data_IF_802929686707
#
_entry.id   IF_802929686707
#
_cell.length_a   1.000
_cell.length_b   1.000
_cell.length_c   1.000
_cell.angle_alpha   90.00
_cell.angle_beta   90.00
_cell.angle_gamma   90.00
#
_symmetry.space_group_name_H-M   'P 1'
#
loop_
_entity.id
_entity.type
_entity.pdbx_description
1 polymer ?
#
# COMPACT_ATOMS: atom_id res chain seq x y z
N UNK A 1 18.31 -30.45 -9.57
CA UNK A 1 18.05 -29.06 -9.81
C UNK A 1 16.79 -28.97 -10.11
N UNK A 2 16.14 -27.23 -9.32
CA UNK A 2 14.95 -26.60 -9.42
C UNK A 2 14.94 -25.75 -10.00
N UNK A 3 13.52 -25.07 -10.67
CA UNK A 3 13.81 -24.02 -11.13
C UNK A 3 12.29 -23.84 -10.81
N UNK A 4 12.42 -21.75 -10.63
CA UNK A 4 11.21 -21.15 -9.63
C UNK A 4 10.67 -19.89 -10.74
N UNK A 5 9.82 -19.90 -11.18
CA UNK A 5 9.30 -18.55 -12.03
C UNK A 5 9.14 -17.35 -10.87
N UNK A 6 9.47 -16.26 -11.12
CA UNK A 6 8.69 -14.98 -10.22
C UNK A 6 7.56 -14.57 -11.37
N UNK A 7 5.94 -14.76 -10.76
CA UNK A 7 4.99 -14.70 -11.07
C UNK A 7 4.53 -12.99 -10.85
N UNK A 8 5.00 -12.30 -10.05
CA UNK A 8 4.97 -10.75 -10.15
C UNK A 8 4.70 -10.63 -8.54
N UNK A 9 4.71 -9.62 -7.82
CA UNK A 9 4.27 -8.91 -6.73
C UNK A 9 4.87 -9.78 -5.06
N UNK A 10 5.89 -10.35 -5.37
CA UNK A 10 6.60 -11.37 -5.30
C UNK A 10 6.55 -12.93 -4.85
N UNK A 11 5.47 -13.41 -5.58
CA UNK A 11 4.76 -14.80 -5.81
C UNK A 11 5.86 -15.42 -6.58
N UNK A 12 6.19 -16.74 -5.95
CA UNK A 12 7.13 -17.49 -6.59
C UNK A 12 6.53 -19.18 -6.91
N UNK A 13 6.62 -19.88 -8.16
CA UNK A 13 6.32 -20.49 -8.10
C UNK A 13 6.92 -21.61 -8.81
N UNK A 14 7.19 -23.28 -8.57
CA UNK A 14 8.08 -23.60 -8.84
C UNK A 14 7.83 -24.32 -10.21
N UNK A 15 8.62 -24.89 -11.00
CA UNK A 15 8.36 -25.52 -12.21
C UNK A 15 7.79 -26.77 -12.39
N UNK A 16 7.81 -27.39 -11.69
CA UNK A 16 6.92 -29.01 -11.29
C UNK A 16 5.22 -28.44 -10.84
N UNK A 17 5.37 -26.93 -10.51
CA UNK A 17 4.22 -26.77 -10.09
C UNK A 17 3.37 -25.48 -11.41
N UNK A 18 4.00 -25.49 -12.72
CA UNK A 18 3.32 -25.12 -13.80
C UNK A 18 2.30 -26.56 -14.62
N UNK A 19 1.39 -26.66 -13.81
CA UNK A 19 0.24 -27.67 -13.99
C UNK A 19 -1.31 -27.59 -13.39
N UNK A 20 -2.19 -27.57 -13.50
CA UNK A 20 -3.58 -26.96 -13.13
C UNK A 20 -3.77 -27.28 -11.58
N UNK A 21 -2.88 -27.73 -10.89
CA UNK A 21 -3.49 -28.73 -9.73
C UNK A 21 -2.51 -28.08 -8.47
N UNK A 22 -1.87 -27.62 -8.36
CA UNK A 22 -0.98 -27.19 -6.86
C UNK A 22 -0.92 -25.99 -6.31
N UNK A 23 -1.12 -24.96 -7.06
CA UNK A 23 -1.59 -23.53 -6.34
C UNK A 23 -3.58 -23.62 -6.03
N UNK A 24 -3.33 -24.80 -4.27
CA UNK A 24 -4.75 -24.45 -3.36
C UNK A 24 -4.88 -22.64 -3.65
N UNK A 25 -6.05 -22.55 -4.67
CA UNK A 25 -6.99 -21.78 -4.21
C UNK A 25 -7.40 -22.02 -2.91
N UNK A 26 -7.06 -20.71 -2.13
CA UNK A 26 -7.61 -20.53 -1.17
C UNK A 26 -9.30 -20.55 -1.22
N UNK A 27 -9.52 -21.63 -0.39
CA UNK A 27 -11.33 -22.12 -0.40
C UNK A 27 -11.76 -21.51 0.54
N UNK A 28 -11.17 -20.37 1.63
CA UNK A 28 -11.70 -20.30 2.56
C UNK A 28 -12.81 -18.96 2.41
N UNK A 29 -14.21 -19.60 2.59
CA UNK A 29 -15.48 -19.52 2.23
C UNK A 29 -15.83 -17.68 3.05
N UNK A 30 -15.58 -16.18 2.32
CA UNK A 30 -15.76 -14.85 2.96
C UNK A 30 -17.36 -15.25 3.30
N UNK A 31 -17.43 -14.19 4.04
CA UNK A 31 -18.95 -13.66 4.77
C UNK A 31 -19.77 -12.78 3.58
N UNK A 32 -18.68 -11.99 2.74
CA UNK A 32 -19.18 -11.63 1.76
C UNK A 32 -18.61 -11.25 0.55
N UNK A 33 -18.62 -12.10 -0.38
CA UNK A 33 -17.83 -12.11 -1.52
C UNK A 33 -17.74 -11.47 -2.28
N UNK A 34 -17.47 -10.94 -3.11
CA UNK A 34 -17.55 -10.47 -4.60
C UNK A 34 -16.55 -10.34 -5.78
N UNK A 35 -16.60 -9.84 -6.39
CA UNK A 35 -16.00 -9.77 -7.82
C UNK A 35 -15.93 -8.67 -8.67
N UNK A 36 -17.11 -8.53 -8.68
CA UNK A 36 -17.30 -7.10 -9.51
C UNK A 36 -17.44 -5.70 -8.48
N UNK A 37 -17.06 -4.22 -9.14
CA UNK A 37 -17.99 -3.66 -8.56
C UNK A 37 -18.48 -3.23 -8.20
N UNK A 38 -19.85 -3.83 -9.12
CA UNK A 38 -21.60 -3.83 -8.96
C UNK A 38 -22.04 -5.03 -7.85
N UNK A 39 -21.26 -6.09 -7.15
CA UNK A 39 -21.41 -6.29 -6.77
C UNK A 39 -21.16 -6.43 -5.20
N UNK A 40 -19.64 -5.76 -5.10
CA UNK A 40 -19.55 -4.86 -3.93
C UNK A 40 -20.72 -3.87 -3.49
N UNK A 41 -20.55 -2.67 -4.27
CA UNK A 41 -21.86 -1.69 -4.29
C UNK A 41 -23.39 -2.57 -3.79
N UNK A 42 -23.43 -3.74 -4.35
CA UNK A 42 -25.02 -4.82 -3.49
C UNK A 42 -24.64 -4.75 -2.70
N UNK A 43 -23.83 -5.60 -2.59
CA UNK A 43 -23.32 -5.73 -0.55
C UNK A 43 -23.15 -4.75 0.12
N UNK A 44 -22.86 -3.79 0.12
CA UNK A 44 -23.11 -2.62 1.21
C UNK A 44 -24.32 -1.61 1.10
N UNK A 45 -25.26 -1.97 0.30
CA UNK A 45 -26.41 -1.18 -0.02
C UNK A 45 -27.49 -2.52 0.86
N UNK A 46 -26.95 -3.86 0.42
CA UNK A 46 -27.85 -4.89 1.40
C UNK A 46 -27.62 -4.89 2.80
N UNK A 47 -26.47 -4.75 3.17
CA UNK A 47 -25.75 -5.37 4.31
C UNK A 47 -25.75 -3.72 5.43
N UNK A 48 -26.06 -2.40 4.54
CA UNK A 48 -26.07 -1.43 5.21
C UNK A 48 -24.31 -1.18 5.74
N UNK A 49 -23.06 -2.19 5.41
CA UNK A 49 -21.65 -1.87 5.75
C UNK A 49 -21.13 -0.72 4.68
N UNK A 50 -20.39 0.03 5.23
CA UNK A 50 -19.15 0.48 4.35
C UNK A 50 -18.23 -0.18 3.88
N UNK A 51 -17.98 -0.05 2.68
CA UNK A 51 -16.56 -0.77 1.81
C UNK A 51 -15.41 -1.32 2.45
N UNK A 52 -14.92 -0.36 3.84
CA UNK A 52 -13.80 -0.59 4.50
C UNK A 52 -14.77 -1.82 5.95
N UNK A 53 -16.03 -1.36 5.92
CA UNK A 53 -16.38 -2.50 7.24
C UNK A 53 -16.46 -3.87 6.39
N UNK A 54 -17.03 -4.00 5.31
CA UNK A 54 -17.40 -5.23 5.04
C UNK A 54 -16.53 -5.92 4.32
N UNK A 55 -14.84 -5.34 3.95
CA UNK A 55 -13.50 -6.18 3.97
C UNK A 55 -12.89 -6.17 5.44
N UNK A 56 -13.18 -5.58 6.29
CA UNK A 56 -13.15 -6.08 7.65
C UNK A 56 -13.75 -7.30 8.09
N UNK A 57 -15.34 -7.48 7.57
CA UNK A 57 -16.07 -8.51 7.85
C UNK A 57 -15.55 -10.31 7.37
N UNK A 58 -14.64 -9.68 6.18
CA UNK A 58 -14.16 -10.77 5.15
C UNK A 58 -12.81 -10.77 5.61
N UNK A 59 -11.60 -9.92 5.75
CA UNK A 59 -10.73 -10.46 6.54
C UNK A 59 -10.95 -11.13 8.08
N UNK A 60 -11.94 -11.13 8.81
CA UNK A 60 -11.94 -11.97 9.96
C UNK A 60 -12.28 -13.26 9.72
N UNK A 61 -12.01 -13.97 8.45
CA UNK A 61 -12.18 -15.43 7.63
C UNK A 61 -11.13 -15.93 8.22
N UNK A 62 -9.69 -14.87 8.23
CA UNK A 62 -8.62 -15.74 8.04
C UNK A 62 -7.81 -15.37 9.67
N UNK A 63 -7.87 -13.97 10.56
CA UNK A 63 -7.81 -13.44 11.39
C UNK A 63 -8.50 -12.26 12.35
N UNK A 64 -8.36 -12.39 13.69
CA UNK A 64 -9.11 -11.68 14.63
C UNK A 64 -9.16 -10.39 14.31
N UNK A 65 -10.23 -9.03 14.61
CA UNK A 65 -10.19 -7.86 14.27
C UNK A 65 -9.02 -6.73 14.61
N UNK A 66 -8.35 -7.60 16.49
CA UNK A 66 -7.43 -6.90 16.62
C UNK A 66 -6.27 -7.40 16.10
N UNK A 67 -6.06 -8.21 14.95
CA UNK A 67 -4.73 -8.98 14.57
C UNK A 67 -4.55 -8.36 13.43
N UNK A 68 -6.07 -8.16 12.45
CA UNK A 68 -5.98 -7.71 11.54
C UNK A 68 -6.08 -6.32 11.62
N UNK A 69 -6.16 -5.25 12.17
CA UNK A 69 -6.08 -3.93 12.86
C UNK A 69 -4.52 -3.34 13.21
N UNK A 70 -3.81 -4.28 13.94
CA UNK A 70 -2.30 -4.44 13.86
C UNK A 70 -1.87 -4.62 12.69
N UNK A 71 -2.05 -5.23 12.35
CA UNK A 71 -1.28 -6.00 11.18
C UNK A 71 -1.51 -4.52 10.28
N UNK A 72 -2.48 -3.99 9.86
CA UNK A 72 -2.65 -2.93 9.00
C UNK A 72 -1.59 -1.48 9.58
N UNK A 73 -1.65 -1.14 10.71
CA UNK A 73 -1.02 -0.39 11.19
C UNK A 73 0.54 -0.35 11.66
N UNK A 74 0.40 -1.42 11.43
CA UNK A 74 2.20 -1.94 11.18
C UNK A 74 2.94 -1.61 9.85
N UNK A 75 1.86 -1.95 8.84
CA UNK A 75 1.78 -1.90 7.38
C UNK A 75 2.70 -0.41 7.47
N UNK A 76 1.58 0.83 7.99
CA UNK A 76 1.55 2.02 7.77
C UNK A 76 2.44 2.87 8.73
N UNK A 77 2.94 1.90 9.79
CA UNK A 77 4.25 2.45 10.40
C UNK A 77 5.92 2.15 9.58
N UNK A 78 5.50 0.80 8.81
CA UNK A 78 6.99 0.93 7.89
C UNK A 78 6.78 1.79 6.37
N UNK A 79 5.69 2.11 6.02
CA UNK A 79 5.55 3.08 5.12
C UNK A 79 5.92 4.63 5.91
N UNK A 80 5.42 4.76 7.04
CA UNK A 80 6.16 6.23 7.68
C UNK A 80 7.35 6.27 7.48
N UNK A 81 7.73 5.17 7.66
CA UNK A 81 9.14 4.75 8.08
C UNK A 81 10.15 4.99 6.88
N UNK A 82 9.76 4.59 6.14
CA UNK A 82 10.20 4.43 4.40
C UNK A 82 10.50 5.95 4.25
N UNK A 83 9.18 6.49 3.97
CA UNK A 83 8.88 8.10 3.35
C UNK A 83 9.96 8.82 4.40
N UNK A 84 10.06 8.81 5.59
CA UNK A 84 11.31 9.06 6.38
C UNK A 84 12.18 9.10 5.98
N UNK A 85 13.19 7.96 5.83
CA UNK A 85 14.51 7.60 4.92
C UNK A 85 14.55 8.44 3.63
N UNK A 86 13.70 8.14 2.89
CA UNK A 86 14.17 8.92 1.58
C UNK A 86 14.03 10.24 1.75
N UNK A 87 13.05 11.21 2.72
CA UNK A 87 13.62 12.45 2.87
C UNK A 87 14.69 12.89 3.79
N UNK A 88 15.22 11.95 4.18
CA UNK A 88 16.77 11.95 5.12
C UNK A 88 17.80 11.67 4.23
N UNK A 89 17.75 10.45 3.19
CA UNK A 89 19.24 10.08 2.47
C UNK A 89 19.07 10.84 1.34
N UNK A 90 20.88 11.16 1.24
CA UNK A 90 21.22 12.21 -0.40
C UNK A 90 21.87 11.04 -0.90
N UNK A 91 22.46 11.39 -2.18
CA UNK A 91 23.30 10.77 -2.63
C UNK A 91 22.94 10.32 -4.27
N UNK A 92 23.28 9.50 -4.58
CA UNK A 92 23.29 9.30 -6.48
C UNK A 92 22.71 7.94 -6.23
N UNK A 93 21.36 7.85 -7.10
CA UNK A 93 20.84 5.93 -6.83
C UNK A 93 21.67 5.13 -7.67
N UNK A 94 21.80 3.85 -7.48
CA UNK A 94 22.80 3.08 -8.04
C UNK A 94 22.13 2.82 -9.18
N UNK A 95 22.30 1.89 -10.31
CA UNK A 95 22.01 1.52 -12.00
C UNK A 95 22.54 2.11 -12.55
N UNK A 96 23.52 3.20 -12.92
CA UNK A 96 24.63 3.48 -14.13
C UNK A 96 23.69 4.83 -14.98
N UNK A 97 22.22 5.01 -14.23
CA UNK A 97 21.84 6.30 -14.67
C UNK A 97 22.57 7.46 -13.89
N UNK A 98 23.33 7.33 -13.05
CA UNK A 98 23.44 8.49 -12.26
C UNK A 98 22.71 9.51 -11.70
N UNK A 99 21.42 9.10 -11.25
CA UNK A 99 20.28 10.04 -10.88
C UNK A 99 20.76 10.27 -9.50
N UNK A 100 20.21 11.66 -8.65
CA UNK A 100 21.02 12.06 -8.07
C UNK A 100 19.00 12.56 -7.18
N UNK A 101 19.38 11.82 -5.81
CA UNK A 101 18.45 11.97 -4.86
C UNK A 101 18.12 12.99 -4.47
N UNK A 102 16.68 13.39 -4.78
CA UNK A 102 15.73 15.03 -4.72
C UNK A 102 14.83 14.91 -3.36
N UNK A 103 14.62 14.16 -2.70
CA UNK A 103 13.64 14.31 -1.45
C UNK A 103 14.29 14.55 -0.51
N UNK A 104 14.89 14.21 0.02
CA UNK A 104 16.23 15.71 0.96
C UNK A 104 16.12 16.72 0.92
N UNK A 105 16.82 17.42 -0.33
CA UNK A 105 16.67 18.29 -0.30
C UNK A 105 15.37 19.12 -0.58
N UNK A 106 14.25 18.57 -1.18
CA UNK A 106 12.80 18.80 -1.31
C UNK A 106 12.16 19.41 0.14
N UNK A 107 12.30 18.14 1.05
CA UNK A 107 12.29 17.94 2.15
C UNK A 107 12.24 19.24 2.78
N UNK A 108 13.96 19.76 2.55
CA UNK A 108 14.33 20.28 3.72
C UNK A 108 13.83 22.14 2.93
N UNK A 109 13.50 22.43 1.91
CA UNK A 109 13.10 23.57 1.15
C UNK A 109 11.66 23.56 1.81
N UNK A 110 10.99 22.18 1.79
CA UNK A 110 9.13 22.33 2.16
C UNK A 110 9.12 22.82 3.35
N UNK A 111 9.99 22.72 4.17
CA UNK A 111 9.87 22.88 5.87
C UNK A 111 10.34 24.08 6.08
N UNK A 112 11.93 24.69 5.06
CA UNK A 112 11.97 26.02 5.53
C UNK A 112 11.03 27.26 4.77
N UNK A 113 10.28 26.90 3.56
CA UNK A 113 9.61 27.88 3.24
C UNK A 113 8.23 28.27 4.10
N UNK A 114 7.60 27.35 4.76
CA UNK A 114 6.82 27.20 5.91
C UNK A 114 5.14 27.16 5.44
N UNK A 115 4.21 27.10 5.82
CA UNK A 115 2.82 26.68 5.93
C UNK A 115 2.66 25.52 4.98
N UNK A 116 2.66 24.22 5.86
CA UNK A 116 2.73 23.00 5.03
C UNK A 116 1.02 23.05 4.45
N UNK A 117 -0.21 23.52 4.94
CA UNK A 117 -1.15 23.36 4.24
C UNK A 117 -1.93 23.65 3.04
N UNK A 118 -0.45 25.05 2.60
CA UNK A 118 -0.73 25.46 1.25
C UNK A 118 -0.34 24.65 0.50
N UNK A 119 0.72 23.86 0.80
CA UNK A 119 1.81 23.45 0.04
C UNK A 119 1.62 21.70 0.09
N UNK A 120 0.33 21.58 0.50
CA UNK A 120 0.05 20.13 0.49
C UNK A 120 0.40 19.07 -0.18
N UNK A 121 0.03 19.36 -1.89
CA UNK A 121 0.41 18.88 -2.80
C UNK A 121 2.03 18.70 -3.21
N UNK A 122 2.64 19.85 -2.82
CA UNK A 122 3.56 19.80 -2.84
C UNK A 122 4.64 18.43 -1.89
N UNK A 123 4.10 18.37 -0.93
CA UNK A 123 4.27 17.33 0.18
C UNK A 123 4.05 16.21 -0.39
N UNK A 124 2.47 15.90 -0.66
CA UNK A 124 2.29 14.52 -1.23
C UNK A 124 2.90 14.40 -2.23
N UNK A 125 3.36 14.93 -2.95
CA UNK A 125 4.57 14.30 -4.55
C UNK A 125 6.21 14.14 -4.17
N UNK A 126 6.21 14.86 -2.90
CA UNK A 126 7.49 14.64 -2.22
C UNK A 126 7.78 13.32 -1.52
N UNK A 127 6.12 12.83 -0.72
CA UNK A 127 6.64 11.48 0.07
C UNK A 127 6.48 10.45 -1.21
N UNK A 128 6.07 10.52 -2.27
CA UNK A 128 5.45 9.37 -3.48
C UNK A 128 7.33 9.69 -3.48
N UNK A 129 7.71 10.17 -3.85
CA UNK A 129 9.70 10.52 -4.51
C UNK A 129 10.05 9.94 -3.89
N UNK A 130 10.11 10.01 -2.20
CA UNK A 130 10.87 9.31 -0.79
C UNK A 130 10.65 8.10 -1.18
N UNK A 131 9.54 7.39 -1.31
CA UNK A 131 9.56 5.75 -1.39
C UNK A 131 10.22 5.61 -2.70
N UNK A 132 10.07 6.13 -3.57
CA UNK A 132 10.58 5.57 -4.94
C UNK A 132 12.35 5.84 -4.71
N UNK A 133 12.68 6.95 -4.54
CA UNK A 133 13.93 6.78 -4.06
C UNK A 133 14.16 5.59 -3.39
N UNK A 134 14.00 5.79 -2.44
CA UNK A 134 13.89 3.82 -1.32
C UNK A 134 14.06 2.74 -2.22
N UNK A 135 12.86 2.91 -2.47
CA UNK A 135 12.86 1.33 -3.04
C UNK A 135 14.12 1.14 -4.58
N UNK A 136 14.24 2.42 -5.59
CA UNK A 136 15.46 1.74 -6.42
C UNK A 136 16.66 2.14 -5.38
N UNK A 137 16.81 2.25 -4.52
CA UNK A 137 18.16 2.00 -3.55
C UNK A 137 18.34 0.51 -2.62
N UNK A 138 17.46 -0.11 -3.22
CA UNK A 138 17.21 -1.30 -2.41
C UNK A 138 17.02 -1.32 -0.39
N UNK A 139 15.91 -0.28 -0.68
CA UNK A 139 15.60 -0.02 0.76
C UNK A 139 14.56 -0.90 0.99
N UNK A 140 14.21 -0.77 2.41
CA UNK A 140 13.12 -1.33 2.54
C UNK A 140 11.45 -0.92 2.30
N UNK A 141 10.79 -1.29 1.42
CA UNK A 141 9.45 -0.57 1.13
C UNK A 141 8.43 -1.56 0.92
N UNK A 142 7.32 -1.31 0.96
CA UNK A 142 5.52 -2.13 1.37
C UNK A 142 5.24 -1.77 -0.16
N UNK A 143 4.85 -3.10 -0.48
CA UNK A 143 4.33 -3.11 -1.82
C UNK A 143 2.57 -2.65 -2.09
N UNK A 144 2.83 -1.66 -2.75
CA UNK A 144 1.15 -1.33 -2.89
C UNK A 144 0.61 -0.95 -4.45
N UNK A 145 0.61 -2.08 -5.19
CA UNK A 145 0.61 -3.23 -4.97
C UNK A 145 1.66 -3.81 -5.25
N UNK A 146 3.08 -3.52 -5.67
CA UNK A 146 4.27 -3.61 -6.80
C UNK A 146 4.91 -2.54 -5.58
N UNK A 147 6.55 -3.18 -5.81
CA UNK A 147 7.46 -2.16 -5.49
C UNK A 147 7.21 -0.83 -6.38
N UNK A 148 7.47 -0.85 -7.62
CA UNK A 148 7.28 0.06 -8.54
C UNK A 148 6.18 0.99 -8.45
N UNK A 149 4.89 1.08 -7.97
CA UNK A 149 3.97 1.39 -7.43
C UNK A 149 3.87 1.94 -6.02
N UNK A 150 5.09 1.64 -4.73
CA UNK A 150 5.18 1.59 -3.62
C UNK A 150 4.74 2.62 -3.12
N UNK A 151 4.57 3.92 -4.32
CA UNK A 151 5.38 5.42 -3.19
C UNK A 151 3.24 6.19 -3.18
N UNK A 152 2.64 5.51 -3.78
CA UNK A 152 1.30 5.81 -4.36
C UNK A 152 0.40 6.07 -2.89
N UNK A 153 0.56 4.93 -2.00
CA UNK A 153 -0.61 5.03 -1.06
C UNK A 153 -0.25 5.51 -0.20
N UNK A 154 1.27 5.29 0.22
CA UNK A 154 2.03 6.04 1.79
C UNK A 154 1.79 7.55 1.10
N UNK A 155 1.90 8.23 0.40
CA UNK A 155 1.81 9.59 0.07
C UNK A 155 0.34 9.96 0.50
N UNK A 156 -0.66 9.61 -0.09
CA UNK A 156 -1.99 9.66 -0.16
C UNK A 156 -2.52 9.49 1.31
N UNK A 157 -1.95 8.77 2.54
CA UNK A 157 -2.06 8.56 3.62
C UNK A 157 -1.52 9.72 4.28
N UNK A 158 -0.10 10.03 4.00
CA UNK A 158 0.68 11.03 4.96
C UNK A 158 -0.64 12.31 4.63
N UNK A 159 -1.18 12.30 3.80
CA UNK A 159 -1.83 13.71 3.21
C UNK A 159 -2.69 14.03 4.03
N UNK A 160 -3.64 12.46 4.58
CA UNK A 160 -4.45 12.30 4.88
C UNK A 160 -3.71 12.95 7.09
N UNK A 161 -2.89 11.91 7.55
CA UNK A 161 -2.96 12.49 8.63
C UNK A 161 -2.13 13.17 8.81
N UNK A 162 -1.66 14.83 7.97
CA UNK A 162 -1.02 15.64 7.59
C UNK A 162 -2.21 16.84 7.81
N UNK A 163 -3.12 16.70 6.45
CA UNK A 163 -3.55 18.02 6.42
C UNK A 163 -5.37 17.68 6.51
N UNK A 164 -5.71 16.39 6.83
CA UNK A 164 -6.88 16.42 6.84
C UNK A 164 -7.74 16.36 8.42
N UNK A 165 -8.16 17.70 9.06
CA UNK A 165 -8.51 18.08 10.24
C UNK A 165 -9.90 16.37 10.79
N UNK A 166 -8.83 16.06 11.79
CA UNK A 166 -9.51 15.04 13.06
C UNK A 166 -9.58 13.66 12.26
N UNK A 167 -7.97 13.70 11.08
CA UNK A 167 -7.28 12.30 10.94
C UNK A 167 -6.73 11.97 11.97
N UNK A 168 -6.82 10.18 12.12
CA UNK A 168 -6.93 8.99 13.29
C UNK A 168 -6.09 7.99 12.70
N UNK A 169 -5.73 7.45 13.35
CA UNK A 169 -5.36 5.74 12.70
C UNK A 169 -6.73 5.05 12.69
N UNK A 170 -7.66 5.11 12.80
CA UNK A 170 -8.98 4.68 12.65
C UNK A 170 -9.30 4.81 11.05
N UNK A 171 -8.88 5.75 10.42
CA UNK A 171 -9.06 6.45 9.48
C UNK A 171 -7.90 5.88 8.16
N UNK A 172 -7.22 5.80 8.79
CA UNK A 172 -5.74 5.04 8.27
C UNK A 172 -6.20 2.75 8.14
N UNK A 173 -7.19 2.58 8.83
CA UNK A 173 -7.54 1.56 9.06
C UNK A 173 -8.56 1.17 7.98
N UNK A 174 -9.55 2.15 7.97
CA UNK A 174 -10.55 2.19 6.74
C UNK A 174 -10.19 2.17 5.30
N UNK A 175 -9.00 2.94 5.25
CA UNK A 175 -8.25 3.38 3.93
C UNK A 175 -7.50 2.51 3.36
N UNK A 176 -7.23 1.59 3.85
CA UNK A 176 -6.27 0.34 3.59
C UNK A 176 -7.49 -0.68 3.08
N UNK A 177 -8.28 -1.02 4.13
CA UNK A 177 -9.20 -1.98 3.71
C UNK A 177 -10.13 -1.31 2.93
N UNK A 178 -10.35 0.04 2.34
CA UNK A 178 -11.24 -0.04 1.83
C UNK A 178 -10.02 0.30 -0.19
N UNK A 179 -8.82 0.53 0.05
CA UNK A 179 -7.61 0.12 -0.75
C UNK A 179 -7.79 -1.23 -1.06
N UNK A 180 -7.74 -1.95 -0.38
CA UNK A 180 -7.81 -3.52 -0.49
C UNK A 180 -8.89 -4.13 -0.99
N UNK A 181 -10.25 -3.62 -0.86
CA UNK A 181 -11.15 -4.05 -1.76
C UNK A 181 -11.09 -3.76 -3.47
N UNK A 182 -10.47 -2.69 -3.10
CA UNK A 182 -10.58 -1.99 -4.96
C UNK A 182 -10.17 -2.56 -5.35
N UNK A 183 -8.54 -3.17 -4.93
CA UNK A 183 -7.17 -3.82 -5.27
C UNK A 183 -7.79 -5.45 -5.89
N UNK A 184 -8.82 -5.93 -5.01
CA UNK A 184 -9.17 -7.04 -4.98
C UNK A 184 -10.15 -7.18 -6.22
N UNK A 185 -10.77 -6.05 -6.92
CA UNK A 185 -11.63 -5.46 -8.17
C UNK A 185 -10.65 -6.27 -9.62
N UNK A 186 -9.29 -5.59 -9.51
CA UNK A 186 -8.07 -5.08 -10.26
C UNK A 186 -7.66 -6.59 -10.68
N UNK A 187 -7.76 -7.59 -9.66
CA UNK A 187 -7.01 -8.77 -9.05
C UNK A 187 -7.51 -9.83 -9.89
N UNK A 188 -9.00 -9.97 -9.89
CA UNK A 188 -9.90 -10.99 -10.13
C UNK A 188 -10.51 -11.34 -11.44
N UNK A 189 -9.74 -9.73 -12.15
CA UNK A 189 -10.33 -9.82 -13.67
C UNK A 189 -8.96 -10.05 -14.55
#
# INVERSE_FOLDING_TARGET
>A
EKTYYSVGGGFVVDEDAVGEDRIKLDDTVLKYPFRTGDELLRLTRETGLSIPALMLENEKAWRTEDEIRAGLLEIWRVMKDCVARGMSREGILPGGLKVRRRAAASARQLRAEGEPLARAMEWITLYAMAVNEENAAGGRVVTAPTNGAAGIIPAVLHYYMNFVPGADEEGVVRFLLAAGAVGMLFKEN
#
